data_IF_603254262018
#
_entry.id   IF_603254262018
#
_cell.length_a   1.000
_cell.length_b   1.000
_cell.length_c   1.000
_cell.angle_alpha   90.00
_cell.angle_beta   90.00
_cell.angle_gamma   90.00
#
_symmetry.space_group_name_H-M   'P 1'
#
loop_
_entity.id
_entity.type
_entity.pdbx_description
1 polymer ?
#
# COMPACT_ATOMS: atom_id res chain seq x y z
N UNK A 1 -13.03 -20.82 16.02
CA UNK A 1 -12.43 -19.74 14.94
C UNK A 1 -11.53 -19.58 14.04
N UNK A 2 -11.25 -21.65 13.75
CA UNK A 2 -9.87 -21.92 13.18
C UNK A 2 -10.07 -22.55 11.55
N UNK A 3 -10.96 -22.04 11.38
CA UNK A 3 -11.26 -22.53 9.29
C UNK A 3 -10.88 -21.66 8.82
N UNK A 4 -11.11 -19.86 9.33
CA UNK A 4 -11.47 -18.97 7.81
C UNK A 4 -9.78 -19.12 7.41
N UNK A 5 -8.87 -18.93 8.02
CA UNK A 5 -7.41 -18.79 7.42
C UNK A 5 -7.48 -19.58 6.68
N UNK A 6 -7.55 -20.81 6.40
CA UNK A 6 -7.69 -22.17 5.45
C UNK A 6 -8.39 -21.28 4.09
N UNK A 7 -9.19 -20.88 4.41
CA UNK A 7 -10.31 -20.34 3.07
C UNK A 7 -9.19 -19.40 2.64
N UNK A 8 -9.08 -18.24 3.31
CA UNK A 8 -8.79 -17.14 2.87
C UNK A 8 -7.72 -17.16 1.78
N UNK A 9 -6.40 -18.47 2.55
CA UNK A 9 -5.37 -18.59 1.92
C UNK A 9 -5.71 -19.12 0.70
N UNK A 10 -6.40 -20.12 0.77
CA UNK A 10 -6.79 -20.87 -0.75
C UNK A 10 -7.77 -19.85 -1.92
N UNK A 11 -8.74 -19.08 -1.48
CA UNK A 11 -8.18 -17.96 -2.74
C UNK A 11 -7.50 -17.39 -2.81
N UNK A 12 -6.48 -16.81 -1.94
CA UNK A 12 -5.57 -16.08 -2.19
C UNK A 12 -4.20 -16.82 -3.30
N UNK A 13 -4.18 -18.05 -3.29
CA UNK A 13 -3.69 -19.09 -3.54
C UNK A 13 -3.93 -18.80 -5.43
N UNK A 14 -5.00 -18.68 -5.54
CA UNK A 14 -6.34 -18.85 -7.28
C UNK A 14 -5.70 -17.62 -7.43
N UNK A 15 -5.80 -16.71 -7.25
CA UNK A 15 -5.34 -15.45 -7.19
C UNK A 15 -4.13 -15.22 -7.51
N UNK A 16 -3.19 -15.75 -6.94
CA UNK A 16 -1.47 -15.90 -7.27
C UNK A 16 -1.34 -16.45 -8.06
N UNK A 17 -2.24 -17.76 -8.61
CA UNK A 17 -1.84 -18.85 -9.91
C UNK A 17 -2.72 -17.42 -11.03
N UNK A 18 -3.15 -17.03 -10.98
CA UNK A 18 -3.93 -16.20 -12.25
C UNK A 18 -3.11 -15.28 -12.27
N UNK A 19 -2.52 -14.33 -11.36
CA UNK A 19 -1.46 -13.37 -11.57
C UNK A 19 -0.07 -13.76 -12.12
N UNK A 20 0.21 -14.74 -11.29
CA UNK A 20 1.55 -15.24 -11.43
C UNK A 20 2.44 -14.41 -10.46
N UNK A 21 3.76 -15.38 -10.02
CA UNK A 21 4.69 -14.53 -9.40
C UNK A 21 5.25 -13.34 -9.42
N UNK A 22 5.17 -12.93 -10.71
CA UNK A 22 5.95 -12.00 -11.52
C UNK A 22 5.54 -10.13 -11.38
N UNK A 23 4.15 -10.93 -12.00
CA UNK A 23 3.13 -9.44 -11.53
C UNK A 23 2.73 -8.93 -10.44
N UNK A 24 2.05 -9.91 -9.27
CA UNK A 24 1.93 -9.60 -8.04
C UNK A 24 2.90 -8.46 -7.57
N UNK A 25 4.35 -8.85 -7.66
CA UNK A 25 5.34 -7.81 -6.79
C UNK A 25 5.82 -6.78 -7.94
N UNK A 26 5.23 -6.55 -8.69
CA UNK A 26 5.57 -5.26 -9.86
C UNK A 26 4.27 -4.35 -9.89
N UNK A 27 2.81 -5.10 -9.17
CA UNK A 27 1.59 -4.55 -8.92
C UNK A 27 1.68 -3.72 -7.90
N UNK A 28 2.26 -4.33 -6.96
CA UNK A 28 2.31 -3.85 -5.76
C UNK A 28 3.61 -2.82 -5.52
N UNK A 29 4.70 -2.87 -6.04
CA UNK A 29 5.67 -2.07 -6.72
C UNK A 29 4.93 -0.58 -6.87
N UNK A 30 4.31 -1.03 -7.98
CA UNK A 30 3.95 0.60 -8.63
C UNK A 30 2.56 1.19 -8.03
N UNK A 31 1.36 0.41 -7.02
CA UNK A 31 0.93 0.66 -6.43
C UNK A 31 1.93 1.58 -5.10
N UNK A 32 2.53 0.68 -4.86
CA UNK A 32 3.41 1.25 -3.05
C UNK A 32 3.97 2.88 -3.22
N UNK A 33 4.83 2.95 -4.99
CA UNK A 33 4.97 3.86 -5.53
C UNK A 33 4.12 4.89 -5.15
N UNK A 34 2.70 5.28 -5.84
CA UNK A 34 1.69 5.66 -6.01
C UNK A 34 1.07 6.47 -4.81
N UNK A 35 1.30 5.33 -3.37
CA UNK A 35 0.52 5.66 -2.09
C UNK A 35 1.57 6.38 -1.51
N UNK A 36 3.07 6.35 -1.78
CA UNK A 36 4.25 6.67 -1.24
C UNK A 36 4.06 8.78 -1.45
N UNK A 37 4.09 8.37 -3.08
CA UNK A 37 4.22 10.20 -3.56
C UNK A 37 2.58 10.48 -2.90
N UNK A 38 1.33 9.93 -3.11
CA UNK A 38 0.46 10.68 -2.25
C UNK A 38 0.73 11.09 -0.62
N UNK A 39 1.21 9.90 -0.04
CA UNK A 39 1.57 10.19 1.55
C UNK A 39 2.29 11.49 1.40
N UNK A 40 3.38 11.80 0.58
CA UNK A 40 4.40 12.71 0.92
C UNK A 40 4.02 14.03 0.13
N UNK A 41 2.78 13.97 -0.20
CA UNK A 41 2.42 14.79 -1.30
C UNK A 41 1.40 15.57 -0.05
N UNK A 42 0.69 14.93 1.05
CA UNK A 42 -0.33 15.38 1.68
C UNK A 42 0.38 15.74 3.10
N UNK A 43 1.39 14.97 3.46
CA UNK A 43 2.68 15.04 4.51
C UNK A 43 3.33 16.67 4.50
N UNK A 44 3.60 17.00 2.62
CA UNK A 44 4.39 18.11 2.56
C UNK A 44 3.10 19.68 3.01
N UNK A 45 1.94 19.39 2.32
CA UNK A 45 1.19 19.99 2.54
C UNK A 45 0.67 20.61 4.06
N UNK A 46 0.86 19.88 4.86
CA UNK A 46 1.22 19.69 6.44
C UNK A 46 2.13 20.47 7.29
N UNK A 47 3.43 20.80 6.07
CA UNK A 47 4.74 21.08 6.53
C UNK A 47 4.73 22.58 5.79
N UNK A 48 3.83 22.68 5.44
CA UNK A 48 3.97 24.51 4.44
C UNK A 48 2.78 25.51 5.35
N UNK A 49 2.66 25.05 6.96
CA UNK A 49 2.38 25.96 7.84
C UNK A 49 3.51 26.68 8.14
N UNK A 50 4.11 28.26 8.55
CA UNK A 50 4.84 28.78 8.91
C UNK A 50 5.18 28.97 10.22
N UNK A 51 5.83 27.93 10.52
CA UNK A 51 6.06 28.08 12.46
C UNK A 51 6.90 29.05 12.79
N UNK A 52 6.50 30.54 11.95
CA UNK A 52 6.68 31.74 12.55
C UNK A 52 5.82 32.10 13.36
N UNK A 53 6.09 31.83 14.39
CA UNK A 53 5.94 32.46 16.19
C UNK A 53 7.23 32.20 16.70
N UNK A 54 7.87 33.22 16.15
CA UNK A 54 9.16 33.90 17.33
C UNK A 54 8.90 35.26 17.40
N UNK A 55 8.03 35.31 18.88
CA UNK A 55 8.06 36.78 19.56
C UNK A 55 7.67 36.11 20.80
#
# INVERSE_FOLDING_TARGET
>A
MSGRIGELLLILLIIFVIFGAGKLPKVMGELGRGIRSLRDGVNNRDKDEPRDHKE
#
